data_IF_863497003391
#
_entry.id   IF_863497003391
#
_cell.length_a   1.000
_cell.length_b   1.000
_cell.length_c   1.000
_cell.angle_alpha   90.00
_cell.angle_beta   90.00
_cell.angle_gamma   90.00
#
_symmetry.space_group_name_H-M   'P 1'
#
loop_
_entity.id
_entity.type
_entity.pdbx_description
1 polymer ?
#
# COMPACT_ATOMS: atom_id res chain seq x y z
N UNK A 1 -14.11 5.01 -20.86
CA UNK A 1 -13.15 4.95 -20.12
C UNK A 1 -11.80 4.68 -20.78
N UNK A 2 -11.02 5.58 -20.68
CA UNK A 2 -9.63 5.28 -20.91
C UNK A 2 -8.84 3.33 -21.15
N UNK A 3 -7.97 3.16 -21.97
CA UNK A 3 -7.54 1.94 -21.64
C UNK A 3 -6.58 1.94 -20.05
N UNK A 4 -6.76 0.84 -19.45
CA UNK A 4 -5.53 0.72 -18.28
C UNK A 4 -4.63 0.31 -18.45
N UNK A 5 -3.33 1.70 -18.50
CA UNK A 5 -2.41 1.26 -18.54
C UNK A 5 -1.25 0.37 -17.38
N UNK A 6 -0.64 -0.80 -17.34
CA UNK A 6 0.19 -1.35 -16.42
C UNK A 6 1.59 -0.98 -16.93
N UNK A 7 2.47 -0.91 -16.04
CA UNK A 7 3.42 -1.55 -15.73
C UNK A 7 3.99 -2.92 -14.98
N UNK A 8 4.73 -3.69 -15.31
CA UNK A 8 4.48 -5.12 -14.38
C UNK A 8 6.35 -4.71 -14.34
N UNK A 9 7.27 -4.47 -13.11
CA UNK A 9 8.22 -4.09 -12.79
C UNK A 9 8.92 -5.63 -12.13
N UNK A 10 9.06 -6.98 -12.95
CA UNK A 10 10.06 -7.69 -12.13
C UNK A 10 10.85 -8.73 -12.98
N UNK A 11 11.81 -9.08 -13.02
CA UNK A 11 12.79 -9.86 -13.49
C UNK A 11 12.41 -11.53 -13.49
N UNK A 12 11.69 -12.06 -12.50
CA UNK A 12 11.47 -13.43 -12.51
C UNK A 12 10.36 -13.55 -13.63
N UNK A 13 10.72 -14.07 -15.23
CA UNK A 13 10.12 -14.39 -16.24
C UNK A 13 8.26 -15.09 -15.54
N UNK A 14 8.64 -15.87 -15.25
CA UNK A 14 7.27 -16.53 -15.00
C UNK A 14 6.01 -15.97 -14.46
N UNK A 15 6.55 -15.16 -13.49
CA UNK A 15 6.04 -14.15 -12.15
C UNK A 15 5.36 -13.05 -13.11
N UNK A 16 6.16 -12.31 -14.30
CA UNK A 16 5.12 -12.13 -15.08
C UNK A 16 4.59 -12.22 -15.97
N UNK A 17 4.28 -13.40 -16.10
CA UNK A 17 3.87 -14.22 -17.91
C UNK A 17 2.36 -14.45 -16.56
N UNK A 18 2.70 -15.45 -15.75
CA UNK A 18 1.64 -15.31 -14.50
C UNK A 18 0.10 -14.08 -14.38
N UNK A 19 1.40 -12.61 -14.02
CA UNK A 19 0.66 -11.02 -13.99
C UNK A 19 -0.22 -10.93 -14.81
N UNK A 20 0.58 -11.05 -16.17
CA UNK A 20 -0.21 -10.77 -17.43
C UNK A 20 -1.33 -11.74 -18.12
N UNK A 21 -1.49 -12.84 -17.86
CA UNK A 21 -2.32 -13.80 -18.07
C UNK A 21 -3.55 -13.37 -16.94
N UNK A 22 -3.58 -13.42 -15.81
CA UNK A 22 -3.89 -13.13 -14.68
C UNK A 22 -5.06 -11.77 -15.05
N UNK A 23 -4.45 -10.77 -15.73
CA UNK A 23 -4.39 -9.47 -15.53
C UNK A 23 -5.47 -9.27 -16.94
N UNK A 24 -5.20 -10.10 -18.10
CA UNK A 24 -5.73 -10.19 -19.20
C UNK A 24 -7.07 -10.87 -19.23
N UNK A 25 -6.73 -11.54 -18.80
CA UNK A 25 -8.28 -12.26 -18.63
C UNK A 25 -9.04 -11.74 -18.17
N UNK A 26 -9.23 -10.74 -16.82
CA UNK A 26 -9.65 -10.09 -16.03
C UNK A 26 -10.07 -8.94 -16.92
N UNK A 27 -9.13 -8.05 -17.11
CA UNK A 27 -9.66 -6.58 -17.46
C UNK A 27 -9.35 -6.15 -19.17
N UNK A 28 -9.45 -7.89 -20.09
CA UNK A 28 -9.74 -7.07 -21.40
C UNK A 28 -11.00 -6.57 -21.19
N UNK A 29 -11.23 -5.95 -22.85
CA UNK A 29 -10.10 -5.73 -23.87
C UNK A 29 -9.73 -4.20 -23.35
N UNK A 30 -9.66 -3.69 -22.77
CA UNK A 30 -9.17 -2.27 -22.03
C UNK A 30 -7.70 -2.44 -20.92
N UNK A 31 -6.78 -3.21 -21.44
CA UNK A 31 -5.81 -3.47 -20.53
C UNK A 31 -4.51 -3.29 -21.83
N UNK A 32 -3.95 -2.34 -20.97
CA UNK A 32 -2.23 -2.55 -22.22
C UNK A 32 -1.47 -2.33 -20.85
N UNK A 33 -1.01 -3.49 -21.02
CA UNK A 33 0.60 -4.55 -19.88
C UNK A 33 2.30 -3.91 -20.71
N UNK A 34 2.91 -3.30 -20.27
CA UNK A 34 4.20 -3.42 -20.42
C UNK A 34 4.85 -4.25 -19.21
N UNK A 35 6.01 -5.08 -19.63
CA UNK A 35 6.93 -5.55 -19.43
C UNK A 35 8.10 -4.80 -18.87
N UNK A 36 8.31 -4.45 -17.79
CA UNK A 36 9.61 -3.60 -17.36
C UNK A 36 11.02 -4.72 -16.85
N UNK A 37 11.99 -4.85 -17.07
CA UNK A 37 12.97 -5.64 -16.89
C UNK A 37 14.49 -5.26 -16.18
N UNK A 38 14.76 -4.16 -16.10
CA UNK A 38 15.45 -3.21 -15.30
C UNK A 38 14.94 -1.74 -15.25
N UNK A 39 15.58 -0.92 -13.84
CA UNK A 39 15.56 0.23 -13.75
C UNK A 39 15.44 1.52 -14.38
N UNK A 40 16.49 1.48 -15.18
CA UNK A 40 16.66 2.34 -16.67
C UNK A 40 15.15 2.32 -17.45
N UNK A 41 14.69 1.39 -17.42
CA UNK A 41 13.93 1.39 -18.63
C UNK A 41 12.42 1.77 -17.36
N UNK A 42 12.20 1.37 -16.39
CA UNK A 42 11.29 1.94 -15.48
C UNK A 42 11.14 3.02 -15.55
N UNK A 43 12.13 4.29 -15.04
CA UNK A 43 12.04 5.39 -15.58
C UNK A 43 12.05 6.28 -16.26
N UNK A 44 12.55 5.48 -17.75
CA UNK A 44 11.96 5.94 -18.89
C UNK A 44 10.87 5.70 -19.28
N UNK A 45 10.39 5.02 -18.61
CA UNK A 45 8.72 4.27 -19.23
C UNK A 45 7.40 5.19 -18.02
N UNK A 46 7.87 5.33 -17.25
CA UNK A 46 7.33 6.16 -16.47
C UNK A 46 7.37 7.52 -16.83
N UNK A 47 8.01 8.47 -17.55
CA UNK A 47 7.89 9.72 -17.61
C UNK A 47 6.96 9.91 -18.76
N UNK A 48 7.59 8.56 -19.57
CA UNK A 48 6.84 8.68 -21.15
C UNK A 48 5.03 8.43 -20.75
N UNK A 49 4.93 6.93 -20.31
CA UNK A 49 3.52 6.82 -20.48
C UNK A 49 2.41 7.17 -19.37
N UNK A 50 2.91 7.29 -17.66
CA UNK A 50 2.50 7.94 -16.77
C UNK A 50 1.48 6.49 -16.31
N UNK A 51 1.64 5.41 -16.01
CA UNK A 51 0.79 4.24 -15.78
C UNK A 51 -0.04 4.54 -15.09
N UNK A 52 -1.43 4.01 -14.96
CA UNK A 52 -2.40 4.32 -13.65
C UNK A 52 -1.95 3.58 -12.75
N UNK A 53 -1.02 2.40 -13.00
CA UNK A 53 -0.11 1.21 -11.73
C UNK A 53 1.19 0.85 -12.59
N UNK A 54 1.63 0.61 -11.30
CA UNK A 54 3.13 0.50 -11.35
C UNK A 54 2.85 -0.88 -10.39
N UNK A 55 3.25 -2.12 -10.96
CA UNK A 55 3.78 -3.85 -9.98
C UNK A 55 5.03 -3.59 -10.13
N UNK A 56 5.13 -3.68 -8.72
CA UNK A 56 6.99 -3.94 -8.65
C UNK A 56 7.82 -4.86 -8.00
N UNK A 57 8.15 -5.45 -7.87
CA UNK A 57 8.78 -6.47 -7.00
C UNK A 57 10.79 -5.55 -6.68
N UNK A 58 10.41 -4.62 -5.43
CA UNK A 58 11.68 -4.31 -5.04
C UNK A 58 12.66 -5.19 -5.00
N UNK A 59 12.64 -6.31 -4.67
CA UNK A 59 13.70 -7.19 -3.97
C UNK A 59 14.53 -7.90 -5.49
N UNK A 60 13.90 -7.54 -6.34
CA UNK A 60 15.17 -8.23 -7.60
C UNK A 60 15.05 -7.05 -8.81
N UNK A 61 15.03 -5.92 -8.69
CA UNK A 61 15.07 -4.86 -9.59
C UNK A 61 16.26 -3.98 -9.04
N UNK A 62 17.22 -4.24 -8.78
CA UNK A 62 18.31 -2.88 -7.96
C UNK A 62 17.44 -1.73 -7.45
N UNK A 63 16.90 -2.27 -6.89
CA UNK A 63 15.87 -0.60 -6.28
C UNK A 63 16.32 -0.41 -4.74
N UNK A 64 16.44 0.84 -4.85
CA UNK A 64 16.70 1.50 -3.49
C UNK A 64 15.34 2.10 -2.88
N UNK A 65 14.70 1.36 -1.71
CA UNK A 65 12.91 1.85 -1.71
C UNK A 65 13.61 3.80 -1.45
N UNK A 66 14.39 3.81 -0.56
CA UNK A 66 14.72 5.37 -0.05
C UNK A 66 14.91 6.44 -0.97
N UNK A 67 15.45 5.65 -2.00
CA UNK A 67 16.01 7.01 -2.97
C UNK A 67 15.31 6.90 -3.90
N UNK A 68 14.70 5.55 -4.36
CA UNK A 68 14.02 5.32 -6.22
C UNK A 68 12.36 5.69 -5.97
N UNK A 69 11.84 5.15 -5.31
CA UNK A 69 10.68 5.51 -4.45
C UNK A 69 9.94 6.67 -4.55
N UNK A 70 10.29 7.86 -3.80
CA UNK A 70 10.48 9.10 -4.07
C UNK A 70 10.43 10.14 -5.25
N UNK A 71 11.59 9.49 -6.08
CA UNK A 71 11.75 9.87 -7.40
C UNK A 71 10.53 9.07 -8.30
N UNK A 72 10.06 8.03 -8.57
CA UNK A 72 8.82 7.56 -9.27
C UNK A 72 7.97 8.21 -8.79
N UNK A 73 7.58 8.73 -7.30
CA UNK A 73 6.17 9.25 -6.72
C UNK A 73 6.50 10.93 -7.39
N UNK A 74 7.39 11.40 -7.75
CA UNK A 74 7.77 13.12 -8.43
C UNK A 74 8.00 13.08 -9.57
N UNK A 75 7.79 11.68 -10.22
CA UNK A 75 7.96 11.61 -11.92
C UNK A 75 6.23 11.31 -12.35
N UNK A 76 5.75 10.39 -11.56
CA UNK A 76 4.50 10.08 -11.80
C UNK A 76 3.30 9.72 -10.25
N UNK A 77 3.33 11.13 -9.84
CA UNK A 77 2.59 10.93 -8.66
C UNK A 77 0.90 10.57 -8.44
N UNK A 78 0.41 9.94 -10.03
CA UNK A 78 -1.10 10.01 -9.62
C UNK A 78 -1.21 8.39 -10.14
N UNK A 79 0.43 7.60 -10.68
CA UNK A 79 0.31 6.11 -10.54
C UNK A 79 0.33 5.32 -9.01
N UNK A 80 -0.33 4.59 -9.28
CA UNK A 80 -0.89 3.92 -8.08
C UNK A 80 0.55 2.70 -8.16
N UNK A 81 1.19 2.57 -6.70
CA UNK A 81 1.99 1.54 -6.60
C UNK A 81 1.30 0.35 -5.72
N UNK A 82 1.44 -1.19 -6.55
CA UNK A 82 0.91 -2.07 -5.64
C UNK A 82 2.84 -2.92 -5.87
N UNK A 83 3.06 -3.53 -4.55
CA UNK A 83 4.30 -3.82 -4.34
C UNK A 83 3.94 -5.60 -4.48
N UNK A 84 4.86 -5.94 -5.26
CA UNK A 84 5.38 -7.61 -5.22
C UNK A 84 6.68 -7.71 -4.13
N UNK A 85 6.25 -9.11 -3.19
CA UNK A 85 7.23 -9.79 -3.09
C UNK A 85 7.28 -11.67 -2.82
N UNK A 86 8.03 -11.86 -3.08
CA UNK A 86 8.84 -13.48 -2.85
C UNK A 86 8.79 -13.77 -1.59
N UNK A 87 9.41 -12.28 -0.84
CA UNK A 87 9.94 -12.73 0.48
C UNK A 87 8.46 -12.49 1.95
N UNK A 88 9.02 -13.32 2.46
CA UNK A 88 7.82 -13.16 4.06
C UNK A 88 8.47 -12.97 5.50
N UNK A 89 9.61 -11.96 5.39
CA UNK A 89 10.23 -11.71 6.46
C UNK A 89 9.63 -9.90 6.86
N UNK A 90 9.34 -10.43 8.10
CA UNK A 90 8.42 -9.19 8.78
C UNK A 90 9.25 -8.02 8.24
N UNK A 91 10.86 -7.97 8.56
CA UNK A 91 11.70 -6.95 8.53
C UNK A 91 11.75 -6.16 7.17
N UNK A 92 11.88 -6.91 5.69
CA UNK A 92 11.70 -6.52 4.87
C UNK A 92 10.10 -5.75 4.78
N UNK A 93 9.57 -5.83 4.94
CA UNK A 93 7.81 -6.21 4.71
C UNK A 93 7.76 -4.65 5.96
N UNK A 94 8.49 -4.36 6.45
CA UNK A 94 7.98 -3.46 7.07
C UNK A 94 8.50 -1.95 6.26
N UNK A 95 10.02 -1.79 6.07
CA UNK A 95 10.95 -1.42 5.50
C UNK A 95 9.46 -0.98 3.98
N UNK A 96 9.09 -1.50 3.32
CA UNK A 96 7.91 -1.48 2.52
C UNK A 96 7.19 -0.12 3.20
N UNK A 97 6.64 -0.84 3.98
CA UNK A 97 5.76 0.09 4.41
C UNK A 97 5.74 1.36 5.25
N UNK A 98 6.92 1.67 5.85
CA UNK A 98 7.56 2.49 6.13
C UNK A 98 8.10 3.61 5.40
N UNK A 99 8.31 3.34 3.95
CA UNK A 99 8.42 3.69 2.48
C UNK A 99 6.84 4.61 1.89
N UNK A 100 5.85 4.34 2.91
CA UNK A 100 4.72 5.08 2.13
C UNK A 100 3.70 4.29 1.32
N UNK A 101 4.31 2.77 1.28
CA UNK A 101 3.61 1.49 0.14
C UNK A 101 2.12 1.14 0.80
N UNK A 102 1.33 1.45 0.08
CA UNK A 102 -0.15 0.73 1.31
C UNK A 102 -0.44 -0.47 0.12
N UNK A 103 -0.30 -0.84 -0.99
CA UNK A 103 -0.91 -1.96 -1.66
C UNK A 103 0.31 -2.82 -1.75
N UNK A 104 -0.01 -4.13 -1.01
CA UNK A 104 1.23 -5.03 -0.97
C UNK A 104 0.51 -6.46 -0.93
N UNK A 105 0.97 -7.50 -2.25
CA UNK A 105 0.78 -8.31 -1.67
C UNK A 105 1.97 -9.40 -2.09
N UNK A 106 2.24 -11.08 -1.74
CA UNK A 106 3.43 -12.11 -1.62
C UNK A 106 2.86 -12.37 -3.47
N UNK A 107 3.90 -13.02 -4.09
CA UNK A 107 4.12 -14.08 -5.20
C UNK A 107 3.08 -15.15 -4.88
N UNK A 108 3.18 -16.03 -4.20
CA UNK A 108 2.61 -16.95 -3.16
C UNK A 108 0.74 -16.39 -3.31
N UNK A 109 0.11 -15.46 -3.45
CA UNK A 109 -1.02 -14.82 -3.03
C UNK A 109 -1.56 -15.46 -4.55
N UNK A 110 -3.21 -15.89 -4.34
CA UNK A 110 -4.09 -16.76 -5.09
C UNK A 110 -4.38 -15.37 -6.47
N UNK A 111 -5.27 -16.02 -7.62
CA UNK A 111 -5.20 -14.62 -8.48
C UNK A 111 -6.14 -13.90 -7.92
N UNK A 112 -7.22 -14.16 -7.01
CA UNK A 112 -7.84 -13.48 -6.91
C UNK A 112 -7.59 -12.36 -5.83
N UNK A 113 -6.56 -12.81 -5.30
CA UNK A 113 -6.00 -11.23 -4.49
C UNK A 113 -5.03 -10.65 -5.20
N UNK A 114 -4.43 -10.91 -6.34
CA UNK A 114 -4.06 -9.85 -7.28
C UNK A 114 -4.96 -8.92 -8.10
N UNK A 115 -6.31 -9.58 -8.37
CA UNK A 115 -7.27 -8.66 -9.26
C UNK A 115 -7.93 -7.99 -8.20
N UNK A 116 -8.30 -7.88 -7.07
CA UNK A 116 -8.43 -7.74 -5.67
C UNK A 116 -7.26 -6.03 -5.09
N UNK A 117 -5.79 -6.44 -5.23
CA UNK A 117 -5.21 -5.77 -5.25
C UNK A 117 -5.00 -4.55 -6.25
N UNK A 118 -5.13 -5.21 -7.73
CA UNK A 118 -5.40 -4.13 -8.54
C UNK A 118 -6.45 -3.34 -8.42
N UNK A 119 -7.68 -3.92 -8.26
CA UNK A 119 -8.85 -2.71 -8.17
C UNK A 119 -8.38 -1.73 -6.86
N UNK A 120 -7.97 -2.64 -6.01
CA UNK A 120 -7.93 -1.51 -4.73
C UNK A 120 -6.56 -0.33 -5.57
N UNK A 121 -6.07 -0.62 -5.87
CA UNK A 121 -4.45 0.19 -6.38
C UNK A 121 -5.58 1.34 -7.24
N UNK A 122 -6.21 0.72 -8.22
CA UNK A 122 -6.69 2.01 -9.38
C UNK A 122 -8.00 2.90 -8.33
N UNK A 123 -8.42 2.38 -7.47
CA UNK A 123 -9.61 3.04 -6.43
C UNK A 123 -9.18 4.34 -5.58
N UNK A 124 -7.76 4.22 -5.76
CA UNK A 124 -6.51 4.68 -4.47
C UNK A 124 -7.22 4.24 -3.01
N UNK A 125 -7.33 2.94 -2.84
CA UNK A 125 -7.65 2.22 -1.72
C UNK A 125 -6.35 1.51 -1.43
N UNK A 126 -6.37 1.11 0.08
CA UNK A 126 -5.24 0.49 0.64
C UNK A 126 -5.40 -1.18 0.81
N UNK A 127 -4.29 -2.24 0.47
CA UNK A 127 -4.44 -3.24 0.03
C UNK A 127 -3.49 -3.99 0.60
N UNK A 128 -3.70 -5.25 1.42
CA UNK A 128 -2.94 -6.26 2.43
C UNK A 128 -3.27 -7.84 2.31
N UNK A 129 -2.35 -8.36 1.62
CA UNK A 129 -3.42 -9.90 1.85
C UNK A 129 -2.98 -10.27 2.98
N UNK A 130 -4.17 -11.01 3.57
CA UNK A 130 -4.35 -11.76 4.75
C UNK A 130 -2.68 -11.92 5.46
N UNK A 131 -1.98 -13.18 4.32
CA UNK A 131 -0.53 -13.43 4.96
C UNK A 131 -0.10 -12.35 5.59
N UNK A 132 0.06 -11.00 4.42
CA UNK A 132 0.66 -10.03 4.80
C UNK A 132 0.49 -9.73 6.47
N UNK A 133 -0.80 -9.35 6.72
CA UNK A 133 -1.60 -9.08 7.81
C UNK A 133 -0.73 -9.83 9.15
N UNK A 134 -1.13 -11.27 8.76
CA UNK A 134 -0.47 -12.38 9.50
C UNK A 134 0.70 -12.24 10.12
N UNK A 135 1.90 -12.01 9.30
CA UNK A 135 3.25 -12.10 9.32
C UNK A 135 3.57 -10.34 9.99
N UNK A 136 2.79 -9.96 9.43
CA UNK A 136 2.91 -8.64 10.51
C UNK A 136 2.51 -8.52 11.99
N UNK A 137 1.41 -9.03 12.43
CA UNK A 137 0.76 -9.45 13.37
C UNK A 137 1.46 -10.70 14.52
N UNK A 138 2.08 -11.79 13.82
CA UNK A 138 2.78 -12.74 14.85
C UNK A 138 3.95 -11.63 15.32
N UNK A 139 4.85 -10.86 14.62
CA UNK A 139 5.42 -9.75 15.42
C UNK A 139 4.78 -9.16 17.07
N UNK A 140 3.79 -9.26 17.43
CA UNK A 140 3.09 -9.31 18.60
C UNK A 140 3.50 -10.03 19.57
N UNK A 141 4.15 -10.90 19.85
CA UNK A 141 4.27 -11.85 20.85
C UNK A 141 6.03 -11.67 21.00
N UNK A 142 6.65 -11.22 20.02
CA UNK A 142 8.29 -10.98 20.34
C UNK A 142 8.47 -9.71 20.90
N UNK A 143 7.63 -9.07 20.13
CA UNK A 143 7.87 -7.05 20.24
C UNK A 143 7.36 -6.41 21.34
N UNK A 144 6.42 -7.11 22.44
CA UNK A 144 5.81 -6.88 23.74
C UNK A 144 6.67 -6.11 24.65
N UNK A 145 8.29 -6.37 24.74
CA UNK A 145 8.82 -5.95 25.00
C UNK A 145 9.93 -4.46 25.05
N UNK A 146 9.30 -4.16 23.89
CA UNK A 146 10.42 -2.57 23.51
C UNK A 146 9.23 -1.47 23.16
N UNK A 147 7.64 -1.71 23.56
CA UNK A 147 6.60 -0.41 23.41
C UNK A 147 6.09 -0.23 24.73
N UNK A 148 6.20 -0.97 25.56
CA UNK A 148 5.40 -0.85 26.55
C UNK A 148 5.67 0.50 27.29
N UNK A 149 6.72 1.38 26.77
CA UNK A 149 7.25 2.18 27.96
C UNK A 149 6.93 3.73 26.98
N UNK A 150 6.38 3.84 26.17
CA UNK A 150 6.39 5.33 25.36
C UNK A 150 4.58 5.34 25.88
N UNK A 151 4.31 6.54 26.26
CA UNK A 151 3.46 6.85 27.12
C UNK A 151 2.12 7.07 25.90
N UNK A 152 0.90 6.27 26.82
CA UNK A 152 -0.55 6.83 26.10
C UNK A 152 -0.57 7.80 25.12
N UNK A 153 -0.62 8.20 24.33
CA UNK A 153 -0.48 9.82 23.43
C UNK A 153 -2.14 9.57 24.15
N UNK A 154 -2.98 10.73 24.71
CA UNK A 154 -4.33 10.49 24.64
C UNK A 154 -4.70 10.46 23.31
N UNK A 155 -5.55 9.61 22.55
CA UNK A 155 -6.18 9.67 21.24
C UNK A 155 -7.21 10.27 21.96
N UNK A 156 -8.11 10.76 20.86
CA UNK A 156 -9.45 11.38 21.22
C UNK A 156 -10.36 10.30 20.71
N UNK A 157 -11.87 10.41 21.28
CA UNK A 157 -12.60 9.15 20.72
C UNK A 157 -12.68 10.02 18.95
N UNK A 158 -12.93 11.09 18.50
CA UNK A 158 -12.90 11.43 16.84
C UNK A 158 -11.61 11.04 16.28
N UNK A 159 -10.66 11.14 17.08
CA UNK A 159 -9.16 10.58 16.27
C UNK A 159 -9.29 9.47 16.27
N UNK A 160 -9.95 8.48 17.07
CA UNK A 160 -10.08 7.13 16.74
C UNK A 160 -11.06 7.07 16.12
N UNK A 161 -11.51 7.27 15.81
CA UNK A 161 -12.93 7.33 15.02
C UNK A 161 -12.22 7.61 12.81
N UNK A 162 -11.51 8.49 13.03
CA UNK A 162 -11.32 8.70 11.95
C UNK A 162 -9.80 7.59 11.84
N UNK A 163 -9.12 7.31 12.62
CA UNK A 163 -8.16 6.19 12.12
C UNK A 163 -8.64 4.62 12.17
N UNK A 164 -9.82 4.69 12.28
CA UNK A 164 -10.99 3.51 11.46
C UNK A 164 -10.97 3.39 10.26
N UNK A 165 -11.49 4.91 9.95
CA UNK A 165 -11.63 5.40 8.75
C UNK A 165 -10.04 5.18 7.52
N UNK A 166 -9.50 5.90 7.97
CA UNK A 166 -8.30 5.92 7.44
C UNK A 166 -7.77 4.39 7.36
N UNK A 167 -7.99 3.42 8.23
CA UNK A 167 -7.51 1.57 8.02
C UNK A 167 -8.58 1.33 6.82
N UNK A 168 -9.96 1.51 6.84
CA UNK A 168 -10.46 0.99 6.14
C UNK A 168 -10.02 1.53 4.68
N UNK A 169 -9.36 2.60 4.31
CA UNK A 169 -8.74 2.77 3.15
C UNK A 169 -9.35 4.44 2.62
N UNK A 170 -10.38 4.74 3.43
CA UNK A 170 -11.17 6.38 2.97
C UNK A 170 -9.84 7.42 3.12
N UNK A 171 -10.22 8.33 1.85
CA UNK A 171 -9.49 9.04 1.54
C UNK A 171 -9.88 10.23 2.27
N UNK A 172 -9.35 11.31 2.32
CA UNK A 172 -9.50 12.64 3.58
C UNK A 172 -10.55 12.92 2.93
N UNK A 173 -10.96 13.43 1.89
CA UNK A 173 -12.55 13.79 1.14
C UNK A 173 -13.40 12.60 1.62
N UNK A 174 -13.71 11.37 1.49
CA UNK A 174 -14.52 10.32 2.13
C UNK A 174 -15.15 10.58 3.87
N UNK A 175 -13.67 10.82 3.83
CA UNK A 175 -13.57 10.84 5.47
C UNK A 175 -14.63 12.69 6.12
N UNK A 176 -14.07 13.43 5.45
CA UNK A 176 -14.98 14.40 5.35
C UNK A 176 -16.18 14.55 5.20
N UNK A 177 -16.80 13.83 4.20
CA UNK A 177 -18.55 13.95 3.83
C UNK A 177 -18.80 12.83 4.83
N UNK A 178 -18.29 11.79 5.40
CA UNK A 178 -18.82 11.14 6.15
C UNK A 178 -19.04 11.58 7.39
N UNK A 179 -17.70 11.92 7.99
CA UNK A 179 -18.03 12.53 9.23
C UNK A 179 -19.05 14.28 9.62
N UNK A 180 -19.69 14.57 8.13
CA UNK A 180 -20.18 15.89 7.92
C UNK A 180 -19.29 16.95 8.33
N UNK A 181 -17.66 17.03 8.37
CA UNK A 181 -16.54 17.72 8.16
C UNK A 181 -15.72 18.44 7.18
N UNK A 182 -15.54 19.66 7.70
CA UNK A 182 -14.78 20.19 6.21
C UNK A 182 -13.24 19.58 5.95
N UNK A 183 -12.99 19.76 4.97
CA UNK A 183 -11.73 18.31 4.40
C UNK A 183 -10.40 19.02 5.27
N UNK A 184 -10.43 20.45 5.59
CA UNK A 184 -9.36 20.85 6.19
C UNK A 184 -9.41 20.43 7.61
N UNK A 185 -10.68 20.46 8.58
CA UNK A 185 -10.89 19.83 9.27
C UNK A 185 -10.45 18.39 9.96
N UNK A 186 -10.53 17.51 9.03
CA UNK A 186 -9.84 16.42 8.62
C UNK A 186 -8.09 15.86 8.65
N UNK A 187 -7.91 17.10 7.36
CA UNK A 187 -6.62 17.33 7.81
C UNK A 187 -5.38 17.48 8.93
N UNK A 188 -6.36 18.45 9.34
CA UNK A 188 -5.57 18.79 10.92
C UNK A 188 -5.88 17.51 12.06
N UNK A 189 -6.82 17.26 12.12
CA UNK A 189 -6.82 15.32 12.88
C UNK A 189 -6.12 14.55 12.75
N UNK A 190 -5.67 14.60 11.21
CA UNK A 190 -4.72 13.58 10.53
C UNK A 190 -3.18 14.08 11.44
N UNK A 191 -3.25 15.15 11.24
CA UNK A 191 -1.77 16.05 11.80
C UNK A 191 -1.54 15.38 12.88
N UNK A 192 -2.77 16.10 13.86
CA UNK A 192 -2.54 15.74 15.07
C UNK A 192 -2.18 14.19 15.77
N UNK A 193 -3.03 13.15 14.80
CA UNK A 193 -2.60 12.10 14.99
C UNK A 193 -1.47 11.32 15.15
N UNK A 194 -0.63 11.75 13.70
CA UNK A 194 0.20 11.62 13.36
C UNK A 194 1.25 12.35 14.50
N UNK A 195 1.11 13.42 14.73
CA UNK A 195 1.99 14.22 16.00
C UNK A 195 2.22 12.92 17.45
N UNK A 196 0.69 12.98 17.52
CA UNK A 196 0.48 11.98 18.84
C UNK A 196 0.69 10.48 19.44
N UNK A 197 0.89 10.03 17.89
CA UNK A 197 1.48 8.68 17.73
C UNK A 197 2.70 8.83 17.16
N UNK A 198 3.90 9.78 17.09
CA UNK A 198 4.97 9.98 16.69
C UNK A 198 5.38 8.90 15.54
N UNK A 199 4.56 8.76 14.14
CA UNK A 199 4.27 8.13 13.17
C UNK A 199 4.08 8.59 12.12
N UNK A 200 5.03 8.61 10.53
CA UNK A 200 5.15 9.66 9.89
C UNK A 200 4.47 9.51 8.38
N UNK A 201 3.92 8.02 8.33
CA UNK A 201 2.84 8.15 7.41
C UNK A 201 1.57 6.93 7.87
N UNK A 202 0.66 6.69 6.72
CA UNK A 202 -0.47 6.35 6.87
C UNK A 202 -0.20 4.66 6.90
N UNK A 203 0.36 3.89 6.82
CA UNK A 203 1.29 2.89 6.48
C UNK A 203 1.72 2.40 8.17
N UNK A 204 2.43 2.99 9.16
CA UNK A 204 3.08 3.28 10.66
C UNK A 204 1.38 3.32 10.92
N UNK A 205 0.56 4.27 10.24
CA UNK A 205 -0.92 4.90 11.41
C UNK A 205 -1.67 2.94 11.21
N UNK A 206 -1.57 2.52 10.22
CA UNK A 206 -2.74 1.07 10.16
C UNK A 206 -1.79 -0.01 11.34
N UNK A 207 -0.56 -0.15 10.99
CA UNK A 207 0.05 -0.94 12.03
C UNK A 207 -0.19 -1.01 13.47
N UNK A 208 -0.09 0.80 13.97
CA UNK A 208 -0.63 1.20 15.14
C UNK A 208 -2.21 0.52 15.47
N UNK A 209 -3.02 1.12 14.49
CA UNK A 209 -4.39 0.62 14.78
C UNK A 209 -4.76 -0.53 14.38
N UNK A 210 -3.98 -1.63 14.00
CA UNK A 210 -3.97 -3.09 14.56
C UNK A 210 -3.61 -3.70 15.79
N UNK A 211 -2.68 -2.99 16.00
CA UNK A 211 -1.56 -3.23 17.30
C UNK A 211 -2.29 -2.73 18.56
N UNK A 212 -3.03 -1.96 18.65
CA UNK A 212 -3.91 -1.10 19.75
C UNK A 212 -5.48 -1.78 19.58
N UNK A 213 -5.98 -2.25 18.42
CA UNK A 213 -7.26 -2.76 18.41
C UNK A 213 -8.04 -2.32 18.09
N UNK A 214 -7.92 -1.25 17.35
CA UNK A 214 -8.51 0.16 16.87
C UNK A 214 -9.50 -0.30 15.71
N UNK A 215 -8.60 -1.07 14.91
CA UNK A 215 -9.03 -2.07 13.74
C UNK A 215 -9.17 -3.33 13.47
N UNK A 216 -9.70 -4.27 13.49
CA UNK A 216 -9.80 -5.97 13.16
C UNK A 216 -9.20 -5.85 11.53
N UNK A 217 -8.74 -7.39 11.63
CA UNK A 217 -8.29 -7.63 10.40
C UNK A 217 -8.84 -7.86 9.50
N UNK A 218 -10.52 -8.33 9.91
CA UNK A 218 -11.78 -8.72 9.27
C UNK A 218 -11.99 -7.42 8.28
N UNK A 219 -11.59 -5.96 8.86
CA UNK A 219 -11.81 -4.57 7.95
C UNK A 219 -11.43 -4.53 6.66
N UNK A 220 -10.53 -5.75 6.29
CA UNK A 220 -9.38 -5.43 4.93
C UNK A 220 -10.22 -6.40 3.93
N UNK A 221 -11.36 -7.18 4.42
CA UNK A 221 -11.75 -8.33 3.40
C UNK A 221 -13.25 -7.38 3.04
N UNK A 222 -13.30 -6.43 2.01
CA UNK A 222 -14.33 -5.68 1.24
C UNK A 222 -13.97 -5.15 -0.09
#
# INVERSE_FOLDING_TARGET
MGDLQILVADNQSFTRAGIITILSEHFSPNLNIEQIRNKEKLFKRLLEIKPQILIIDFDLFDFDLHNDLPEIKKIAPDTGILALSGNQSPDDLLKVLECGITNFILKSSHEQELIEAVNATIGNRKYFSGQILDVLLTRKTASRKVYSNKSHAHITFTEEEIIKLITQGLTTREIAALKKLSYHTVITHRKNIFRKLSISNSSELILYAMRSGIADTTDYYI
#
